data_IF_841942166948
#
_entry.id   IF_841942166948
#
_cell.length_a   1.000
_cell.length_b   1.000
_cell.length_c   1.000
_cell.angle_alpha   90.00
_cell.angle_beta   90.00
_cell.angle_gamma   90.00
#
_symmetry.space_group_name_H-M   'P 1'
#
loop_
_entity.id
_entity.type
_entity.pdbx_description
1 polymer ?
#
# COMPACT_ATOMS: atom_id res chain seq x y z
N UNK A 1 1.05 -23.63 -36.13
CA UNK A 1 1.37 -22.18 -37.04
C UNK A 1 1.78 -21.26 -36.33
N UNK A 2 3.02 -21.03 -36.13
CA UNK A 2 3.77 -20.13 -35.71
C UNK A 2 3.49 -18.69 -35.50
N UNK A 3 2.33 -17.67 -34.85
CA UNK A 3 2.72 -16.65 -35.62
C UNK A 3 3.68 -15.74 -35.31
N UNK A 4 4.17 -15.31 -36.14
CA UNK A 4 5.53 -14.22 -35.78
C UNK A 4 5.04 -12.96 -36.03
N UNK A 5 4.35 -12.59 -34.78
CA UNK A 5 4.25 -10.63 -34.63
C UNK A 5 5.91 -10.31 -34.99
N UNK A 6 5.47 -9.76 -36.16
CA UNK A 6 6.38 -8.88 -37.08
C UNK A 6 6.31 -7.46 -35.86
N UNK A 7 7.17 -6.86 -35.30
CA UNK A 7 6.78 -5.73 -34.56
C UNK A 7 6.38 -4.77 -35.64
N UNK A 8 5.36 -3.95 -35.56
CA UNK A 8 4.99 -2.65 -36.02
C UNK A 8 5.63 -1.52 -36.53
N UNK A 9 6.56 -1.31 -35.37
CA UNK A 9 7.75 -0.67 -35.07
C UNK A 9 9.00 -0.88 -35.00
N UNK A 10 9.58 -0.07 -36.60
CA UNK A 10 11.64 -0.44 -36.41
C UNK A 10 11.61 -0.47 -35.39
N UNK A 11 12.71 -1.71 -35.11
CA UNK A 11 13.60 -1.36 -34.22
C UNK A 11 12.90 -1.42 -32.66
N UNK A 12 11.87 -1.95 -32.51
CA UNK A 12 10.86 -1.66 -31.36
C UNK A 12 11.54 -2.92 -30.10
N UNK A 13 12.31 -3.91 -30.31
CA UNK A 13 12.84 -5.01 -29.77
C UNK A 13 13.96 -4.01 -28.84
N UNK A 14 14.93 -3.50 -29.36
CA UNK A 14 15.73 -2.28 -28.88
C UNK A 14 15.44 -1.01 -28.01
N UNK A 15 14.22 -0.49 -28.81
CA UNK A 15 13.53 0.47 -27.84
C UNK A 15 13.17 0.07 -26.68
N UNK A 16 12.54 -0.85 -26.55
CA UNK A 16 11.83 -1.90 -25.32
C UNK A 16 13.00 -2.18 -24.07
N UNK A 17 14.04 -2.99 -24.91
CA UNK A 17 15.41 -3.33 -24.39
C UNK A 17 16.01 -2.38 -22.94
N UNK A 18 15.83 -0.75 -24.25
CA UNK A 18 16.64 0.37 -23.48
C UNK A 18 15.85 0.48 -22.46
N UNK A 19 14.49 0.65 -23.03
CA UNK A 19 13.56 1.66 -21.77
C UNK A 19 13.09 0.34 -21.02
N UNK A 20 13.74 -0.92 -20.52
CA UNK A 20 12.97 -1.93 -19.41
C UNK A 20 14.33 -1.80 -18.77
N UNK A 21 15.63 -1.75 -19.21
CA UNK A 21 17.10 -1.57 -18.65
C UNK A 21 17.30 -0.45 -17.78
N UNK A 22 16.88 0.87 -18.87
CA UNK A 22 16.41 2.16 -17.81
C UNK A 22 15.60 2.59 -16.89
N UNK A 23 14.47 1.58 -16.52
CA UNK A 23 13.56 1.79 -15.52
C UNK A 23 13.48 0.80 -14.44
N UNK A 24 14.33 -0.41 -14.45
CA UNK A 24 15.32 -1.61 -13.90
C UNK A 24 16.10 -0.93 -13.29
N UNK A 25 17.16 0.01 -13.53
CA UNK A 25 18.44 0.34 -12.79
C UNK A 25 17.76 1.49 -12.36
N UNK A 26 16.98 2.22 -12.46
CA UNK A 26 16.23 3.57 -11.78
C UNK A 26 15.69 2.76 -10.03
N UNK A 27 15.03 1.22 -10.59
CA UNK A 27 14.66 0.95 -8.90
C UNK A 27 15.55 -0.05 -8.91
N UNK A 28 16.57 -0.94 -9.23
CA UNK A 28 17.53 -1.97 -8.68
C UNK A 28 18.39 -1.22 -7.93
N UNK A 29 19.01 -0.11 -8.37
CA UNK A 29 20.32 0.26 -8.21
C UNK A 29 20.09 1.01 -6.38
N UNK A 30 19.05 1.83 -5.77
CA UNK A 30 18.33 1.96 -4.98
C UNK A 30 18.18 1.25 -3.98
N UNK A 31 17.87 -0.29 -4.37
CA UNK A 31 17.54 -0.86 -3.82
C UNK A 31 18.55 -1.90 -3.22
N UNK A 32 19.53 -1.83 -4.27
CA UNK A 32 20.95 -2.65 -4.47
C UNK A 32 21.86 -2.22 -3.16
N UNK A 33 21.32 -0.37 -2.97
CA UNK A 33 22.44 0.62 -2.14
C UNK A 33 22.11 0.17 -1.09
N UNK A 34 20.82 -0.23 -0.24
CA UNK A 34 19.99 -0.36 0.98
C UNK A 34 20.53 -1.78 0.92
N UNK A 35 20.90 -3.05 0.11
CA UNK A 35 21.41 -4.42 0.21
C UNK A 35 22.74 -4.00 0.92
N UNK A 36 23.63 -3.32 0.10
CA UNK A 36 25.53 -3.04 0.65
C UNK A 36 25.18 -2.20 2.04
N UNK A 37 24.45 -1.34 2.22
CA UNK A 37 24.43 -0.61 3.41
C UNK A 37 24.37 -1.83 4.70
N UNK A 38 23.33 -2.71 4.26
CA UNK A 38 22.89 -3.40 5.34
C UNK A 38 23.77 -4.20 5.79
N UNK A 39 24.59 -5.12 4.91
CA UNK A 39 25.50 -6.01 4.98
C UNK A 39 27.07 -5.24 5.25
N UNK A 40 27.28 -3.61 5.47
CA UNK A 40 28.14 -3.38 6.33
C UNK A 40 27.99 -3.70 7.65
N UNK A 41 27.27 -4.17 8.36
CA UNK A 41 26.68 -4.03 9.53
C UNK A 41 26.85 -5.70 9.77
N UNK A 42 27.65 -6.03 10.78
CA UNK A 42 28.28 -7.03 11.82
C UNK A 42 27.18 -7.73 12.37
N UNK A 43 27.46 -9.41 12.53
CA UNK A 43 26.20 -10.22 12.81
C UNK A 43 25.36 -9.76 14.40
N UNK A 44 26.09 -9.04 14.99
CA UNK A 44 25.64 -8.57 16.67
C UNK A 44 25.21 -7.43 16.25
N UNK A 45 25.45 -6.48 15.65
CA UNK A 45 24.84 -5.09 15.66
C UNK A 45 23.34 -5.02 14.59
N UNK A 46 23.33 -6.16 13.39
CA UNK A 46 22.51 -6.58 12.77
C UNK A 46 21.04 -7.52 13.55
N UNK A 47 21.56 -8.41 14.73
CA UNK A 47 20.53 -8.94 15.39
C UNK A 47 20.54 -7.53 16.88
N UNK A 48 21.30 -7.16 16.79
CA UNK A 48 20.62 -5.83 18.18
C UNK A 48 19.47 -4.94 17.57
N UNK A 49 19.86 -4.72 16.25
CA UNK A 49 19.09 -3.64 15.43
C UNK A 49 17.66 -4.41 15.46
N UNK A 50 17.70 -5.68 14.92
CA UNK A 50 16.29 -6.24 14.47
C UNK A 50 15.38 -7.02 16.16
N UNK A 51 16.36 -7.24 16.69
CA UNK A 51 15.71 -7.16 18.40
C UNK A 51 15.52 -6.14 19.63
N UNK A 52 15.94 -4.87 18.48
CA UNK A 52 15.26 -4.20 19.39
C UNK A 52 13.82 -3.60 19.44
N UNK A 53 13.60 -3.65 21.07
CA UNK A 53 12.04 -3.53 21.32
C UNK A 53 11.25 -2.64 20.47
N UNK A 54 11.77 -1.84 19.96
CA UNK A 54 10.95 -0.77 19.15
C UNK A 54 10.82 -1.19 17.64
N UNK A 55 12.00 -2.01 17.00
CA UNK A 55 11.72 -2.63 15.38
C UNK A 55 10.86 -3.72 15.80
N UNK A 56 10.81 -4.27 16.86
CA UNK A 56 10.11 -5.68 17.11
C UNK A 56 8.33 -4.85 17.42
N UNK A 57 8.20 -3.83 18.03
CA UNK A 57 6.88 -3.53 18.10
C UNK A 57 6.64 -2.93 16.72
N UNK A 58 7.78 -2.22 16.21
CA UNK A 58 6.81 -1.65 14.71
C UNK A 58 6.65 -3.14 14.07
N UNK A 59 7.43 -4.14 13.88
CA UNK A 59 6.84 -5.14 13.23
C UNK A 59 6.09 -5.93 13.23
N UNK A 60 5.33 -6.29 14.47
CA UNK A 60 4.55 -6.55 15.26
C UNK A 60 3.00 -6.00 14.70
N UNK A 61 3.46 -4.28 15.20
CA UNK A 61 1.69 -3.60 14.68
C UNK A 61 1.84 -3.45 12.72
N UNK A 62 2.61 -3.94 12.06
CA UNK A 62 2.88 -3.72 10.36
C UNK A 62 2.08 -5.07 10.14
N UNK A 63 2.80 -5.97 10.31
CA UNK A 63 2.21 -7.44 10.05
C UNK A 63 1.10 -7.60 10.80
N UNK A 64 0.52 -7.23 11.83
CA UNK A 64 -0.97 -7.58 12.27
C UNK A 64 -1.65 -6.56 11.95
N UNK A 65 -1.46 -5.27 11.76
CA UNK A 65 -2.04 -4.47 10.67
C UNK A 65 -2.42 -5.21 9.65
N UNK A 66 -1.67 -5.03 8.75
CA UNK A 66 -1.38 -5.94 7.27
C UNK A 66 -2.40 -7.28 7.29
N UNK A 67 -2.30 -8.07 8.41
CA UNK A 67 -3.12 -8.89 8.32
C UNK A 67 -4.30 -8.95 8.34
N UNK A 68 -4.71 -8.47 8.89
CA UNK A 68 -6.10 -7.79 9.67
C UNK A 68 -6.80 -7.48 8.18
N UNK A 69 -5.78 -6.16 8.13
CA UNK A 69 -6.25 -5.59 7.14
C UNK A 69 -6.71 -6.11 5.37
N UNK A 70 -5.53 -7.11 5.38
CA UNK A 70 -5.54 -8.15 4.23
C UNK A 70 -6.71 -9.25 4.27
N UNK A 71 -7.56 -9.35 5.55
CA UNK A 71 -8.72 -10.49 5.69
C UNK A 71 -9.77 -9.89 5.28
N UNK A 72 -9.79 -8.34 5.72
CA UNK A 72 -10.77 -7.70 5.58
C UNK A 72 -11.38 -7.44 4.20
N UNK A 73 -10.10 -6.61 3.48
CA UNK A 73 -10.41 -6.22 1.98
C UNK A 73 -10.66 -7.37 1.12
N UNK A 74 -9.95 -8.74 1.75
CA UNK A 74 -10.51 -9.53 0.65
C UNK A 74 -11.90 -10.78 0.84
N UNK A 75 -12.16 -10.60 1.79
CA UNK A 75 -13.69 -10.58 2.30
C UNK A 75 -14.37 -9.29 1.78
N UNK A 76 -14.55 -8.15 2.14
CA UNK A 76 -15.45 -7.03 1.74
C UNK A 76 -15.10 -7.07 0.18
N UNK A 77 -13.64 -6.60 0.01
CA UNK A 77 -13.37 -6.55 -1.54
C UNK A 77 -13.79 -7.61 -2.35
N UNK A 78 -14.03 -9.08 -1.95
CA UNK A 78 -14.50 -9.75 -2.97
C UNK A 78 -15.92 -9.34 -3.03
N UNK A 79 -16.87 -9.22 -1.85
CA UNK A 79 -17.86 -9.25 -2.23
C UNK A 79 -18.65 -8.17 -3.13
N UNK A 80 -17.67 -7.36 -2.54
CA UNK A 80 -18.08 -5.89 -3.38
C UNK A 80 -17.76 -5.77 -5.31
N UNK A 81 -16.87 -6.59 -5.34
CA UNK A 81 -16.23 -7.10 -6.78
C UNK A 81 -17.68 -7.74 -7.08
N UNK A 82 -18.19 -8.96 -6.57
CA UNK A 82 -18.70 -9.62 -6.84
C UNK A 82 -20.52 -8.74 -7.41
N UNK A 83 -20.67 -8.24 -6.39
CA UNK A 83 -21.83 -7.38 -6.60
C UNK A 83 -21.63 -6.27 -7.78
N UNK A 84 -20.86 -5.59 -7.89
CA UNK A 84 -20.75 -4.57 -9.13
C UNK A 84 -20.10 -5.47 -10.53
N UNK A 85 -19.80 -6.35 -10.24
CA UNK A 85 -19.42 -7.66 -11.72
C UNK A 85 -21.08 -8.19 -12.01
N UNK A 86 -21.70 -8.90 -10.82
CA UNK A 86 -22.95 -9.48 -11.73
C UNK A 86 -24.33 -8.99 -11.46
N UNK A 87 -24.63 -7.76 -11.10
CA UNK A 87 -25.75 -6.79 -10.67
C UNK A 87 -25.50 -5.63 -11.29
N UNK A 88 -26.95 -5.26 -11.51
CA UNK A 88 -27.22 -4.07 -12.22
C UNK A 88 -28.05 -3.13 -11.53
N UNK A 89 -27.85 -2.28 -10.82
CA UNK A 89 -28.88 -1.42 -10.11
C UNK A 89 -28.55 0.24 -10.06
N UNK A 90 -29.53 0.99 -9.80
CA UNK A 90 -29.41 2.18 -10.14
C UNK A 90 -28.41 2.90 -8.65
N UNK A 91 -27.26 3.70 -8.88
CA UNK A 91 -26.48 4.02 -8.78
C UNK A 91 -25.07 3.54 -8.34
N UNK A 92 -24.86 2.34 -9.08
CA UNK A 92 -23.85 1.45 -9.33
C UNK A 92 -22.27 2.01 -9.49
N UNK A 93 -22.66 3.01 -10.51
CA UNK A 93 -21.27 4.41 -10.47
C UNK A 93 -21.18 5.01 -9.85
N UNK A 94 -21.69 5.54 -9.19
CA UNK A 94 -21.25 6.61 -7.76
C UNK A 94 -20.75 5.08 -7.10
N UNK A 95 -21.04 3.97 -6.52
CA UNK A 95 -20.28 3.32 -5.80
C UNK A 95 -19.09 2.76 -6.35
N UNK A 96 -18.95 2.50 -7.47
CA UNK A 96 -17.35 2.42 -8.20
C UNK A 96 -16.42 3.47 -8.55
N UNK A 97 -16.83 4.97 -8.64
CA UNK A 97 -15.88 5.91 -8.22
C UNK A 97 -15.56 6.02 -6.96
N UNK A 98 -16.66 5.63 -5.89
CA UNK A 98 -16.05 6.10 -4.71
C UNK A 98 -14.75 4.65 -3.96
N UNK A 99 -15.21 3.46 -4.76
CA UNK A 99 -14.07 2.61 -4.18
C UNK A 99 -12.79 2.72 -5.61
N UNK A 100 -13.06 3.64 -6.49
CA UNK A 100 -11.16 4.38 -7.25
C UNK A 100 -10.91 5.35 -6.77
N UNK A 101 -11.71 5.99 -5.71
CA UNK A 101 -11.79 7.60 -5.24
C UNK A 101 -10.49 7.56 -4.61
N UNK A 102 -9.73 6.61 -3.88
CA UNK A 102 -8.51 6.30 -2.89
C UNK A 102 -7.44 6.51 -3.32
N UNK A 103 -7.81 5.75 -4.99
CA UNK A 103 -6.60 5.67 -5.74
C UNK A 103 -5.78 6.90 -6.53
N UNK A 104 -7.28 7.69 -7.00
CA UNK A 104 -7.20 9.02 -7.38
C UNK A 104 -6.43 10.08 -6.94
N UNK A 105 -6.65 9.99 -5.20
CA UNK A 105 -5.96 11.00 -4.69
C UNK A 105 -4.94 10.90 -3.90
N UNK A 106 -4.07 12.27 -3.81
CA UNK A 106 -2.79 12.05 -3.18
C UNK A 106 -2.45 11.76 -1.76
N UNK A 107 -1.85 10.56 -1.59
CA UNK A 107 -2.03 10.20 -0.12
C UNK A 107 -1.77 11.10 1.20
N UNK A 108 -1.16 12.61 0.24
CA UNK A 108 -1.01 13.21 2.11
C UNK A 108 -2.62 13.88 2.15
N UNK A 109 -3.27 14.16 0.85
CA UNK A 109 -4.83 14.17 1.19
C UNK A 109 -5.60 13.18 2.33
N UNK A 110 -5.72 12.10 1.62
CA UNK A 110 -6.00 11.09 2.59
C UNK A 110 -5.56 10.99 3.95
N UNK A 111 -4.20 11.03 4.55
CA UNK A 111 -3.83 11.36 5.21
C UNK A 111 -4.23 11.97 6.09
N UNK A 112 -4.48 13.70 5.39
CA UNK A 112 -5.27 14.82 6.53
C UNK A 112 -6.48 14.56 6.65
N UNK A 113 -7.32 13.65 5.96
CA UNK A 113 -8.80 13.88 6.11
C UNK A 113 -8.67 12.23 7.36
N UNK A 114 -8.28 11.17 7.01
CA UNK A 114 -8.43 10.33 8.28
C UNK A 114 -7.82 10.73 9.90
N UNK A 115 -6.59 11.56 9.74
CA UNK A 115 -6.65 12.39 11.16
C UNK A 115 -7.43 13.14 11.27
N UNK A 116 -8.20 14.20 10.75
CA UNK A 116 -9.28 14.65 11.01
C UNK A 116 -10.54 13.90 11.83
N UNK A 117 -10.97 12.84 10.43
CA UNK A 117 -12.02 12.22 11.03
C UNK A 117 -11.77 11.39 12.13
N UNK A 118 -10.57 10.90 12.55
CA UNK A 118 -10.42 10.25 13.74
C UNK A 118 -9.40 10.96 14.86
N UNK A 119 -9.62 12.39 14.92
CA UNK A 119 -9.03 13.19 15.62
C UNK A 119 -10.58 13.20 17.00
N UNK A 120 -10.36 13.61 18.40
CA UNK A 120 -11.34 13.74 18.73
C UNK A 120 -12.21 14.35 19.00
N UNK A 121 -12.41 15.51 18.03
CA UNK A 121 -13.57 16.25 17.96
C UNK A 121 -14.04 16.21 16.38
N UNK A 122 -13.22 14.71 16.03
CA UNK A 122 -13.97 14.40 13.73
C UNK A 122 -15.23 13.52 14.53
N UNK A 123 -15.25 13.37 13.54
CA UNK A 123 -16.92 12.43 13.52
C UNK A 123 -17.12 11.55 13.57
N UNK A 124 -15.95 10.47 13.49
CA UNK A 124 -15.45 9.25 14.14
C UNK A 124 -14.63 9.58 15.84
N UNK A 125 -14.02 10.04 15.82
CA UNK A 125 -13.31 10.30 16.69
C UNK A 125 -13.85 10.85 17.90
N UNK A 126 -15.02 11.57 18.18
CA UNK A 126 -15.97 11.95 19.33
C UNK A 126 -16.25 10.99 19.87
N UNK A 127 -16.95 9.92 19.11
CA UNK A 127 -17.98 8.95 19.69
C UNK A 127 -16.88 7.85 19.95
N UNK A 128 -15.73 7.81 19.72
CA UNK A 128 -14.47 7.12 20.36
C UNK A 128 -14.15 7.63 21.71
N UNK A 129 -13.90 8.45 21.91
CA UNK A 129 -13.62 9.42 22.55
C UNK A 129 -14.83 9.64 23.99
N UNK A 130 -15.57 9.47 23.69
CA UNK A 130 -16.72 9.07 24.60
C UNK A 130 -16.80 7.63 25.13
N UNK A 131 -16.27 7.03 24.56
CA UNK A 131 -16.25 5.43 25.26
C UNK A 131 -14.82 5.50 25.46
N UNK A 132 -14.17 6.48 25.70
CA UNK A 132 -12.88 6.15 26.87
C UNK A 132 -11.09 5.97 26.08
N UNK A 133 -11.29 5.64 24.51
CA UNK A 133 -10.53 5.21 23.55
C UNK A 133 -9.74 6.06 22.85
N UNK A 134 -8.39 6.32 23.41
CA UNK A 134 -7.95 7.45 22.03
C UNK A 134 -7.19 6.52 20.89
N UNK A 135 -8.27 7.21 19.93
CA UNK A 135 -8.01 6.81 18.64
C UNK A 135 -6.31 7.40 17.95
N UNK A 136 -6.31 8.48 18.18
CA UNK A 136 -5.54 9.22 17.48
C UNK A 136 -4.29 9.93 18.69
N UNK A 137 -2.99 10.21 18.26
CA UNK A 137 -2.10 10.61 19.29
C UNK A 137 -1.77 9.65 20.58
N UNK A 138 -2.00 8.12 20.26
CA UNK A 138 -1.53 7.40 21.38
C UNK A 138 0.12 7.85 21.62
N UNK A 139 0.56 8.22 22.84
CA UNK A 139 2.34 7.96 21.93
C UNK A 139 2.20 6.41 22.81
N UNK A 140 3.23 6.07 22.16
CA UNK A 140 4.02 4.35 22.76
C UNK A 140 5.36 4.84 23.40
#
# INVERSE_FOLDING_TARGET
>A
MSRRISPVIPGFGLTLGYTLVYLSLIVLIPLAAMFVHAAQLTWDQFWAIISAPRVLAALQLSFGTAFFAAIINGVIGTVLAWILVRYTFPGRKVIDAMIDLPFALPTAVAGIALTALYAPNGWIGQFAADLGFKIAYTPM
#
